data_IF_830201960419
#
_entry.id   IF_830201960419
#
_cell.length_a   1.000
_cell.length_b   1.000
_cell.length_c   1.000
_cell.angle_alpha   90.00
_cell.angle_beta   90.00
_cell.angle_gamma   90.00
#
_symmetry.space_group_name_H-M   'P 1'
#
loop_
_entity.id
_entity.type
_entity.pdbx_description
1 polymer ?
#
# COMPACT_ATOMS: atom_id res chain seq x y z
N UNK A 1 9.51 16.53 -9.31
CA UNK A 1 9.04 14.69 -10.24
C UNK A 1 7.81 14.15 -9.74
N UNK A 2 8.43 13.45 -8.69
CA UNK A 2 7.24 12.64 -8.12
C UNK A 2 5.96 13.08 -7.85
N UNK A 3 6.13 14.65 -7.09
CA UNK A 3 4.72 15.36 -6.13
C UNK A 3 4.35 15.40 -7.50
N UNK A 4 4.81 16.27 -8.37
CA UNK A 4 4.33 16.68 -10.06
C UNK A 4 2.75 14.91 -11.04
N UNK A 5 4.53 13.89 -10.83
CA UNK A 5 3.32 12.94 -10.83
C UNK A 5 2.09 12.25 -10.24
N UNK A 6 2.90 12.43 -8.58
CA UNK A 6 1.50 11.60 -7.87
C UNK A 6 0.07 12.54 -8.14
N UNK A 7 0.41 14.01 -8.37
CA UNK A 7 -0.68 14.62 -8.53
C UNK A 7 -1.42 14.73 -9.93
N UNK A 8 -0.62 14.22 -10.86
CA UNK A 8 -1.23 14.18 -12.55
C UNK A 8 -1.90 12.93 -12.72
N UNK A 9 -1.45 11.99 -12.25
CA UNK A 9 -1.94 10.72 -12.11
C UNK A 9 -3.44 10.10 -11.74
N UNK A 10 -3.28 11.20 -10.43
CA UNK A 10 -4.55 11.25 -9.91
C UNK A 10 -5.37 11.93 -10.27
N UNK A 11 -5.60 12.81 -11.35
CA UNK A 11 -6.34 13.77 -11.18
C UNK A 11 -6.43 12.94 -13.00
N UNK A 12 -5.49 12.51 -14.10
CA UNK A 12 -5.85 12.25 -15.00
C UNK A 12 -5.81 10.73 -15.39
N UNK A 13 -5.78 9.94 -14.32
CA UNK A 13 -5.24 8.67 -14.88
C UNK A 13 -3.57 8.38 -15.25
N UNK A 14 -3.53 7.07 -15.74
CA UNK A 14 -2.03 6.98 -16.32
C UNK A 14 -1.91 7.55 -17.28
N UNK A 15 -2.59 7.37 -18.15
CA UNK A 15 -3.24 7.34 -19.96
C UNK A 15 -2.67 8.93 -20.16
N UNK A 16 -3.95 9.99 -19.13
CA UNK A 16 -4.02 11.17 -19.43
C UNK A 16 -2.80 11.77 -18.83
N UNK A 17 -1.68 11.63 -18.03
CA UNK A 17 -0.35 11.77 -17.28
C UNK A 17 1.01 11.64 -18.41
N UNK A 18 0.78 12.54 -19.13
CA UNK A 18 2.43 12.33 -20.30
C UNK A 18 3.70 13.16 -19.59
N UNK A 19 4.63 12.21 -19.65
CA UNK A 19 6.41 12.47 -18.83
C UNK A 19 5.85 14.29 -19.67
N UNK A 20 5.49 14.76 -20.91
CA UNK A 20 5.68 16.33 -20.68
C UNK A 20 5.24 16.85 -20.14
N UNK A 21 3.85 17.14 -19.71
CA UNK A 21 2.97 17.29 -18.74
C UNK A 21 3.83 17.31 -16.87
N UNK A 22 4.32 16.17 -16.82
CA UNK A 22 4.86 15.55 -15.90
C UNK A 22 6.19 16.70 -15.66
N UNK A 23 6.81 17.05 -16.48
CA UNK A 23 7.73 17.48 -16.65
C UNK A 23 8.00 19.31 -16.43
N UNK A 24 6.65 19.49 -17.41
CA UNK A 24 6.39 20.57 -16.97
C UNK A 24 6.24 21.54 -15.66
N UNK A 25 4.71 20.42 -15.03
CA UNK A 25 4.28 20.85 -13.47
C UNK A 25 5.35 20.65 -12.87
N UNK A 26 6.33 19.76 -12.90
CA UNK A 26 7.84 19.64 -12.21
C UNK A 26 8.92 21.06 -12.50
N UNK A 27 8.72 21.66 -13.47
CA UNK A 27 9.79 22.73 -13.95
C UNK A 27 10.74 21.98 -14.38
N UNK A 28 11.00 20.96 -14.64
CA UNK A 28 11.91 20.48 -15.37
C UNK A 28 11.66 20.10 -16.76
N UNK A 29 13.12 19.49 -17.82
CA UNK A 29 12.70 19.10 -18.81
C UNK A 29 12.19 17.95 -18.98
N UNK A 30 11.54 17.26 -19.99
CA UNK A 30 11.24 15.74 -20.28
C UNK A 30 12.26 14.78 -20.51
N UNK A 31 13.46 15.15 -20.80
CA UNK A 31 14.81 14.70 -21.05
C UNK A 31 15.41 14.34 -19.51
N UNK A 32 14.90 15.46 -18.47
CA UNK A 32 15.53 15.56 -17.10
C UNK A 32 14.97 14.02 -16.24
N UNK A 33 13.08 14.09 -16.83
CA UNK A 33 12.18 13.00 -16.01
C UNK A 33 12.46 11.47 -16.74
N UNK A 34 13.30 11.28 -17.86
CA UNK A 34 13.26 9.61 -18.60
C UNK A 34 14.78 9.80 -18.16
N UNK A 35 16.35 10.32 -18.04
CA UNK A 35 16.92 10.48 -17.75
C UNK A 35 17.10 9.79 -16.23
N UNK A 36 16.30 10.62 -15.29
CA UNK A 36 15.86 10.07 -14.01
C UNK A 36 15.30 8.09 -13.59
N UNK A 37 14.06 8.31 -14.49
CA UNK A 37 13.33 7.05 -13.96
C UNK A 37 13.22 5.73 -15.85
N UNK A 38 13.74 6.55 -16.66
CA UNK A 38 13.68 5.78 -18.01
C UNK A 38 12.47 5.37 -18.54
N UNK A 39 11.48 5.71 -17.55
CA UNK A 39 9.89 5.41 -18.29
C UNK A 39 8.96 5.99 -17.27
N UNK A 40 7.79 6.21 -18.08
CA UNK A 40 6.36 6.14 -17.10
C UNK A 40 6.00 5.42 -16.23
N UNK A 41 6.05 3.71 -16.31
CA UNK A 41 5.77 3.16 -16.09
C UNK A 41 6.88 2.50 -14.42
N UNK A 42 8.36 3.39 -15.03
CA UNK A 42 9.11 3.05 -13.65
C UNK A 42 8.79 4.39 -13.04
N UNK A 43 8.58 5.44 -13.14
CA UNK A 43 7.93 6.65 -12.49
C UNK A 43 6.94 6.46 -11.61
N UNK A 44 5.87 5.96 -12.04
CA UNK A 44 4.68 5.20 -11.33
C UNK A 44 4.78 3.95 -10.00
N UNK A 45 5.55 2.96 -10.60
CA UNK A 45 6.31 2.08 -9.49
C UNK A 45 6.94 3.06 -8.53
N UNK A 46 7.88 3.85 -8.48
CA UNK A 46 8.99 4.56 -7.67
C UNK A 46 8.24 5.21 -6.74
N UNK A 47 6.55 5.90 -7.59
CA UNK A 47 5.70 6.84 -6.71
C UNK A 47 5.30 6.01 -5.89
N UNK A 48 4.41 4.62 -6.24
CA UNK A 48 3.59 3.67 -5.73
C UNK A 48 4.67 3.71 -4.74
N UNK A 49 5.74 2.92 -4.15
CA UNK A 49 7.25 2.40 -3.38
C UNK A 49 7.09 3.63 -2.52
N UNK A 50 7.11 5.02 -2.98
CA UNK A 50 7.16 6.44 -2.02
C UNK A 50 5.74 6.33 -1.37
N UNK A 51 4.56 6.48 -1.91
CA UNK A 51 3.47 6.05 -1.19
C UNK A 51 3.22 5.19 0.33
N UNK A 52 3.38 3.65 -0.25
CA UNK A 52 3.49 2.75 0.94
C UNK A 52 5.20 3.18 2.08
N UNK A 53 5.96 3.39 1.52
CA UNK A 53 7.35 3.78 2.74
C UNK A 53 6.85 5.09 3.59
N UNK A 54 6.11 6.07 2.79
CA UNK A 54 6.25 7.49 3.14
C UNK A 54 7.80 8.51 2.68
N UNK A 55 7.38 9.74 2.67
CA UNK A 55 8.39 10.88 2.32
C UNK A 55 9.82 10.54 3.48
N UNK A 56 10.69 10.77 2.46
CA UNK A 56 12.01 10.93 3.68
C UNK A 56 12.38 9.71 4.29
N UNK A 57 11.41 8.41 4.37
CA UNK A 57 11.26 7.21 5.73
C UNK A 57 12.12 6.21 5.22
N UNK A 58 12.85 5.35 6.04
CA UNK A 58 13.43 4.47 5.48
C UNK A 58 12.71 2.86 5.12
N UNK A 59 12.98 2.07 4.53
CA UNK A 59 12.50 0.92 4.04
C UNK A 59 11.72 0.81 5.36
N UNK A 60 10.26 -0.23 5.29
CA UNK A 60 8.69 -0.22 5.84
C UNK A 60 9.42 -1.24 7.45
N UNK A 61 9.90 -2.55 7.19
CA UNK A 61 10.38 -3.26 8.14
C UNK A 61 11.82 -2.51 9.26
N UNK A 62 12.48 -1.60 9.07
CA UNK A 62 12.58 -0.27 9.91
C UNK A 62 11.92 0.96 10.01
N UNK A 63 10.86 1.11 9.42
CA UNK A 63 10.08 2.05 10.53
C UNK A 63 9.67 1.82 11.96
N UNK A 64 9.47 2.78 12.59
CA UNK A 64 9.05 2.48 13.96
C UNK A 64 8.13 1.74 14.04
N UNK A 65 6.28 1.93 13.68
CA UNK A 65 5.59 1.45 13.50
C UNK A 65 6.08 -0.35 13.50
N UNK A 66 6.26 -0.99 12.05
CA UNK A 66 6.35 -2.34 12.44
C UNK A 66 7.26 -2.70 13.41
N UNK A 67 8.30 -2.03 13.99
CA UNK A 67 9.66 -2.81 14.56
C UNK A 67 8.49 -2.88 15.92
N UNK A 68 8.00 -1.82 16.60
CA UNK A 68 6.69 -1.73 17.54
C UNK A 68 5.57 -2.56 17.72
N UNK A 69 5.31 -3.23 16.41
CA UNK A 69 4.17 -4.53 16.23
C UNK A 69 5.46 -6.07 16.63
N UNK A 70 6.25 -5.97 15.87
CA UNK A 70 7.15 -7.33 16.31
C UNK A 70 7.90 -7.29 17.54
N UNK A 71 7.95 -6.25 18.53
CA UNK A 71 8.50 -6.45 19.53
C UNK A 71 7.43 -6.41 20.53
N UNK A 72 5.99 -5.99 20.64
CA UNK A 72 4.59 -6.12 21.10
C UNK A 72 4.48 -7.70 21.37
N UNK A 73 4.08 -7.91 22.82
CA UNK A 73 4.36 -9.85 23.02
C UNK A 73 2.59 -9.91 23.49
N UNK A 74 2.03 -9.09 23.25
CA UNK A 74 0.25 -8.92 22.84
C UNK A 74 -0.36 -8.92 21.56
N UNK A 75 -1.08 -10.56 21.11
CA UNK A 75 -1.56 -10.58 19.81
C UNK A 75 -2.56 -9.24 19.35
N UNK A 76 -3.25 -8.99 20.29
CA UNK A 76 -4.38 -7.88 19.79
C UNK A 76 -4.07 -6.88 20.08
N UNK A 77 -2.98 -6.47 20.38
CA UNK A 77 -2.23 -5.19 20.36
C UNK A 77 -1.65 -5.19 19.39
N UNK A 78 -0.52 -6.18 18.98
CA UNK A 78 0.03 -6.51 17.36
C UNK A 78 -0.98 -5.62 16.05
N UNK A 79 -2.49 -6.74 16.41
CA UNK A 79 -3.33 -6.27 15.60
C UNK A 79 -3.55 -4.60 15.40
N UNK A 80 -3.84 -3.90 16.30
CA UNK A 80 -3.67 -2.49 16.54
C UNK A 80 -2.91 -1.60 16.30
N UNK A 81 -1.29 -2.38 16.64
CA UNK A 81 -0.57 -1.18 16.10
C UNK A 81 -0.48 -1.58 14.47
N UNK A 82 -0.70 -2.79 14.19
CA UNK A 82 -0.85 -2.98 12.75
C UNK A 82 -1.94 -2.04 11.60
N UNK A 83 -3.26 -2.09 12.17
CA UNK A 83 -4.21 -1.07 12.02
C UNK A 83 -4.04 0.21 11.89
N UNK A 84 -3.15 0.70 12.47
CA UNK A 84 -3.15 2.23 13.32
C UNK A 84 -1.74 2.61 11.94
N UNK A 85 -0.74 1.52 11.58
CA UNK A 85 -0.01 1.58 10.83
C UNK A 85 -0.57 1.85 8.99
N UNK A 86 -1.01 0.68 8.93
CA UNK A 86 -1.60 -0.26 7.54
C UNK A 86 -2.48 0.81 7.13
N UNK A 87 -3.32 2.01 7.62
CA UNK A 87 -4.22 2.49 7.16
C UNK A 87 -4.19 3.72 6.62
N UNK A 88 -2.54 4.20 7.47
CA UNK A 88 -1.87 5.86 6.83
C UNK A 88 -0.82 5.41 5.67
N UNK A 89 -0.67 3.93 5.41
CA UNK A 89 -0.04 3.88 3.98
C UNK A 89 -1.24 3.67 2.93
N UNK A 90 -2.47 3.10 3.19
CA UNK A 90 -3.43 2.44 2.16
C UNK A 90 -4.29 4.14 1.84
N UNK A 91 -4.58 4.96 3.03
CA UNK A 91 -4.71 6.20 2.51
C UNK A 91 -3.61 7.03 1.25
N UNK A 92 -2.23 6.39 1.07
CA UNK A 92 -1.55 7.34 0.48
C UNK A 92 -1.46 6.54 -0.51
N UNK A 93 -1.50 5.28 -0.53
CA UNK A 93 -1.33 4.22 -1.79
C UNK A 93 -2.50 3.57 -2.47
N UNK A 94 -3.45 4.16 -1.84
CA UNK A 94 -5.18 2.93 -2.46
C UNK A 94 -5.37 3.63 -3.81
N UNK A 95 -5.21 5.47 -3.92
CA UNK A 95 -5.78 6.14 -5.15
C UNK A 95 -4.73 5.47 -6.27
N UNK A 96 -3.11 5.50 -6.32
CA UNK A 96 -2.24 4.96 -6.81
C UNK A 96 -2.37 3.57 -7.41
N UNK A 97 -2.98 2.33 -6.56
CA UNK A 97 -3.36 1.50 -7.00
C UNK A 97 -4.51 1.29 -7.94
N UNK A 98 -5.00 2.35 -7.74
CA UNK A 98 -6.65 2.29 -8.52
C UNK A 98 -5.82 2.71 -10.52
N UNK A 99 -4.89 3.74 -10.02
CA UNK A 99 -4.84 4.35 -11.07
C UNK A 99 -3.50 3.30 -12.10
N UNK A 100 -3.48 2.37 -11.40
CA UNK A 100 -2.23 1.37 -12.11
C UNK A 100 -3.27 0.25 -12.33
N UNK A 101 -4.09 -0.62 -11.72
CA UNK A 101 -5.37 -1.78 -11.76
C UNK A 101 -6.30 -0.98 -13.05
N UNK A 102 -6.08 0.32 -13.09
CA UNK A 102 -7.46 1.04 -14.25
C UNK A 102 -6.60 0.66 -15.74
N UNK A 103 -5.17 0.77 -15.90
CA UNK A 103 -4.37 0.92 -16.58
C UNK A 103 -4.09 -0.39 -17.01
N UNK A 104 -3.46 -1.00 -15.88
CA UNK A 104 -3.14 -2.55 -16.62
C UNK A 104 -4.24 -3.50 -17.42
N UNK A 105 -4.98 -2.97 -17.62
CA UNK A 105 -6.49 -3.99 -18.39
C UNK A 105 -6.05 -3.59 -19.70
N UNK A 106 -5.14 -2.74 -20.32
CA UNK A 106 -4.83 -2.62 -21.66
C UNK A 106 -3.26 -2.40 -21.94
N UNK A 107 -2.61 -2.58 -20.91
CA UNK A 107 -1.12 -2.70 -21.11
C UNK A 107 -0.50 -3.84 -20.12
N UNK A 108 0.12 -4.37 -20.65
CA UNK A 108 0.56 -6.22 -19.99
C UNK A 108 1.97 -5.67 -19.22
N UNK A 109 2.64 -4.51 -19.01
CA UNK A 109 3.77 -4.47 -18.69
C UNK A 109 3.28 -4.31 -17.45
N UNK A 110 2.23 -3.07 -17.40
CA UNK A 110 1.48 -2.43 -16.21
C UNK A 110 0.86 -3.69 -15.55
N UNK A 111 0.20 -4.78 -16.13
CA UNK A 111 -0.43 -5.91 -15.63
C UNK A 111 1.02 -6.32 -14.74
N UNK A 112 1.98 -6.65 -15.33
CA UNK A 112 2.90 -7.10 -15.02
C UNK A 112 3.78 -6.52 -13.20
N UNK A 113 3.49 -5.26 -13.42
CA UNK A 113 3.94 -3.98 -12.54
C UNK A 113 3.31 -4.45 -11.25
N UNK A 114 1.62 -4.84 -11.75
CA UNK A 114 0.47 -4.78 -10.88
C UNK A 114 0.87 -5.80 -9.79
N UNK A 115 0.98 -7.21 -10.18
CA UNK A 115 1.03 -8.57 -10.03
C UNK A 115 2.24 -8.61 -8.85
N UNK A 116 3.71 -7.75 -9.59
CA UNK A 116 4.86 -7.62 -8.89
C UNK A 116 4.43 -6.97 -7.55
N UNK A 117 3.90 -5.69 -7.33
CA UNK A 117 3.53 -4.96 -6.40
C UNK A 117 2.53 -6.02 -5.09
N UNK A 118 1.47 -6.69 -5.40
CA UNK A 118 0.88 -7.21 -4.77
C UNK A 118 1.15 -8.50 -4.00
N UNK A 119 2.69 -9.22 -4.88
CA UNK A 119 3.27 -10.09 -4.51
C UNK A 119 4.59 -9.47 -3.40
N UNK A 120 4.67 -8.52 -3.22
CA UNK A 120 5.47 -7.97 -2.46
C UNK A 120 4.63 -7.55 -1.34
N UNK A 121 3.59 -7.04 -1.36
CA UNK A 121 2.44 -6.68 -0.44
C UNK A 121 2.45 -8.15 0.41
N UNK A 122 2.11 -9.17 0.11
CA UNK A 122 1.86 -10.39 0.52
C UNK A 122 3.44 -10.99 1.51
N UNK A 123 4.35 -10.65 0.93
CA UNK A 123 5.61 -11.19 1.56
C UNK A 123 5.63 -10.19 2.69
N UNK A 124 5.12 -8.74 2.86
CA UNK A 124 5.51 -7.77 3.87
C UNK A 124 4.39 -8.13 4.59
N UNK A 125 3.38 -8.66 4.43
CA UNK A 125 1.97 -8.85 5.34
C UNK A 125 2.71 -10.09 6.28
N UNK A 126 3.18 -11.25 5.75
CA UNK A 126 3.86 -12.24 6.46
C UNK A 126 4.44 -11.73 7.60
N UNK A 127 4.88 -10.97 8.05
CA UNK A 127 5.75 -10.51 9.19
C UNK A 127 5.19 -9.93 10.01
N UNK A 128 3.63 -9.51 10.28
CA UNK A 128 2.79 -9.96 10.80
C UNK A 128 2.28 -10.83 11.31
N UNK A 129 1.77 -12.11 10.72
CA UNK A 129 1.38 -13.13 11.05
C UNK A 129 2.58 -14.30 11.64
N UNK A 130 4.00 -13.69 10.91
CA UNK A 130 4.76 -14.46 12.02
C UNK A 130 5.11 -13.95 13.23
N UNK A 131 4.99 -12.78 13.74
CA UNK A 131 4.69 -11.76 14.93
C UNK A 131 3.79 -12.25 15.60
N UNK A 132 2.43 -12.57 15.27
CA UNK A 132 1.49 -12.91 15.94
C UNK A 132 1.74 -14.09 16.22
N UNK A 133 2.46 -15.42 15.24
CA UNK A 133 2.72 -17.12 15.83
C UNK A 133 3.08 -17.00 16.60
N UNK A 134 4.27 -16.26 16.97
CA UNK A 134 5.58 -15.89 17.94
C UNK A 134 5.31 -16.09 19.48
N UNK A 135 3.73 -14.86 19.74
CA UNK A 135 3.10 -14.62 20.81
C UNK A 135 1.73 -15.51 21.24
N UNK A 136 1.28 -16.58 19.85
CA UNK A 136 0.39 -17.41 20.82
C UNK A 136 -0.28 -18.19 19.24
N UNK A 137 -1.05 -19.33 19.56
CA UNK A 137 -1.43 -19.58 18.44
C UNK A 137 -2.83 -18.73 17.27
N UNK A 138 -2.95 -18.96 16.17
CA UNK A 138 -4.02 -18.76 15.23
C UNK A 138 -5.08 -19.49 15.57
N UNK A 139 -6.47 -18.93 14.71
CA UNK A 139 -7.24 -20.01 14.58
C UNK A 139 -7.49 -20.88 13.24
N UNK A 140 -6.67 -20.42 12.09
CA UNK A 140 -6.67 -20.78 11.10
C UNK A 140 -5.00 -20.85 10.62
N UNK A 141 -5.20 -21.66 9.90
CA UNK A 141 -3.20 -21.78 9.46
C UNK A 141 -2.75 -20.29 8.81
N UNK A 142 -1.22 -20.37 9.44
CA UNK A 142 -0.33 -19.18 9.08
C UNK A 142 -0.72 -18.49 7.55
N UNK A 143 -0.91 -19.40 6.35
CA UNK A 143 -0.68 -19.34 5.66
C UNK A 143 -2.43 -18.50 4.91
N UNK A 144 -3.61 -19.41 5.06
CA UNK A 144 -4.70 -18.97 5.12
C UNK A 144 -4.84 -17.01 6.27
N UNK A 145 -4.07 -16.76 7.15
CA UNK A 145 -4.05 -15.62 7.91
C UNK A 145 -3.13 -14.57 6.89
N UNK A 146 -2.48 -15.07 6.34
CA UNK A 146 -1.69 -14.29 5.09
C UNK A 146 -2.66 -13.35 4.35
N UNK A 147 -3.27 -14.71 3.81
CA UNK A 147 -4.29 -13.98 2.76
C UNK A 147 -5.81 -13.43 3.25
N UNK A 148 -5.77 -13.79 4.76
CA UNK A 148 -7.12 -13.09 5.34
C UNK A 148 -6.28 -11.37 5.30
N UNK A 149 -5.16 -11.18 6.00
CA UNK A 149 -4.79 -10.17 6.07
C UNK A 149 -4.71 -9.14 4.77
N UNK A 150 -4.22 -9.95 3.86
CA UNK A 150 -4.28 -9.43 2.18
C UNK A 150 -5.77 -8.73 2.14
N UNK A 151 -6.67 -9.55 2.12
CA UNK A 151 -7.95 -9.50 1.75
C UNK A 151 -8.26 -7.94 2.21
N UNK A 152 -8.14 -8.52 3.69
CA UNK A 152 -9.32 -7.35 4.54
C UNK A 152 -8.40 -5.44 4.30
N UNK A 153 -6.87 -5.91 4.68
CA UNK A 153 -6.25 -4.52 4.61
C UNK A 153 -5.96 -4.36 2.92
N UNK A 154 -6.85 -4.52 1.72
CA UNK A 154 -6.63 -4.12 0.69
C UNK A 154 -6.70 -2.49 0.59
N UNK A 155 -6.15 -2.25 -0.74
CA UNK A 155 -6.56 -0.72 -1.31
C UNK A 155 -7.79 -0.72 -1.76
N UNK A 156 -8.50 -1.57 -2.42
CA UNK A 156 -9.67 -1.63 -2.99
C UNK A 156 -10.71 -2.10 -2.25
N UNK A 157 -11.11 -2.35 -0.76
CA UNK A 157 -11.25 -2.45 0.10
C UNK A 157 -11.47 -1.11 1.25
N UNK A 158 -10.16 -0.52 1.40
CA UNK A 158 -10.05 0.61 1.88
C UNK A 158 -11.12 1.57 0.88
N UNK A 159 -10.49 1.84 0.03
CA UNK A 159 -11.54 2.86 -1.27
C UNK A 159 -12.59 2.61 -0.94
N UNK A 160 -13.06 1.26 -1.19
CA UNK A 160 -14.84 0.89 -0.72
C UNK A 160 -15.30 1.37 0.21
N UNK A 161 -14.62 1.23 1.45
CA UNK A 161 -15.22 1.70 2.97
C UNK A 161 -15.29 3.31 3.00
N UNK A 162 -13.59 3.71 2.57
CA UNK A 162 -13.97 5.29 2.87
C UNK A 162 -14.14 5.97 1.83
N UNK A 163 -14.58 5.48 0.30
CA UNK A 163 -15.31 6.61 -0.51
C UNK A 163 -16.71 6.34 -0.39
N UNK A 164 -17.02 4.84 -0.92
CA UNK A 164 -18.34 5.22 -0.72
C UNK A 164 -19.05 5.13 0.26
N UNK A 165 -18.70 4.54 1.35
CA UNK A 165 -19.37 4.32 2.57
C UNK A 165 -19.25 5.36 3.69
N UNK A 166 -18.27 6.41 3.14
CA UNK A 166 -17.78 7.31 3.92
C UNK A 166 -17.39 7.44 5.54
N UNK A 167 -16.47 5.88 5.26
CA UNK A 167 -15.88 5.70 6.85
C UNK A 167 -14.53 6.99 6.87
N UNK A 168 -14.43 7.17 7.77
CA UNK A 168 -13.32 7.78 8.70
C UNK A 168 -12.29 6.57 8.88
N UNK A 169 -10.87 7.42 9.15
CA UNK A 169 -9.91 6.75 9.48
C UNK A 169 -9.81 5.90 10.80
N UNK A 170 -10.50 6.23 11.69
CA UNK A 170 -10.50 5.96 12.72
C UNK A 170 -11.32 4.73 12.92
N UNK A 171 -12.57 4.72 12.27
CA UNK A 171 -13.20 3.77 11.95
C UNK A 171 -12.81 2.60 11.21
N UNK A 172 -12.25 2.81 9.84
CA UNK A 172 -11.67 1.80 9.34
C UNK A 172 -11.00 1.38 10.07
N UNK A 173 -9.87 1.75 11.07
CA UNK A 173 -9.13 1.04 11.98
C UNK A 173 -9.36 0.68 12.60
N UNK A 174 -10.52 0.84 13.25
CA UNK A 174 -10.59 0.04 14.39
C UNK A 174 -11.67 -1.17 14.12
N UNK A 175 -12.11 -1.06 13.25
CA UNK A 175 -13.19 -2.38 11.92
C UNK A 175 -12.37 -2.94 11.82
N UNK A 176 -10.53 -2.56 11.16
CA UNK A 176 -9.80 -3.94 10.62
C UNK A 176 -8.81 -4.54 12.10
N UNK A 177 -8.56 -3.50 12.78
CA UNK A 177 -8.18 -4.25 13.97
C UNK A 177 -9.05 -5.94 14.78
N UNK A 178 -10.44 -5.37 14.57
CA UNK A 178 -11.46 -6.03 15.37
C UNK A 178 -11.81 -7.16 14.25
N UNK A 179 -11.62 -6.89 13.59
CA UNK A 179 -12.33 -8.36 12.25
C UNK A 179 -11.13 -8.87 12.19
N UNK A 180 -9.86 -8.32 12.11
CA UNK A 180 -8.91 -9.27 12.43
C UNK A 180 -8.61 -10.30 13.43
N UNK A 181 -8.91 -9.73 14.66
CA UNK A 181 -8.83 -10.19 15.71
C UNK A 181 -9.63 -11.57 16.17
N UNK A 182 -11.31 -11.25 15.76
CA UNK A 182 -12.14 -12.59 15.18
C UNK A 182 -11.59 -13.58 14.70
N UNK A 183 -11.26 -13.24 13.23
CA UNK A 183 -11.01 -14.19 12.72
C UNK A 183 -9.28 -14.99 12.83
N UNK A 184 -8.71 -14.30 13.54
CA UNK A 184 -7.22 -14.83 12.83
C UNK A 184 -7.32 -15.83 14.87
N UNK A 185 -7.58 -14.62 16.03
CA UNK A 185 -7.50 -15.47 17.22
C UNK A 185 -8.45 -16.10 17.72
N UNK A 186 -7.94 -17.50 19.09
CA UNK A 186 -9.03 -17.75 19.34
C UNK A 186 -9.93 -17.52 20.24
#
# INVERSE_FOLDING_TARGET
MLDAADRLFRERGYDGASIAAIAEEAGVSPESVYGHFGSKRVLLGDLFRRSVRGEDKPPVPEQRGPRTLVAATDQREQLRLFAADIVLRLERAAPLVAVLASASRSDPDLAQLLTTLHDDRLRNLRVLVDALTANGPLRIQEDEAVETVWALASPELHQLLARERKWDRDRYRDWLADSLAKLLLP
#
